data_IF_595298782563
#
_entry.id   IF_595298782563
#
_cell.length_a   1.000
_cell.length_b   1.000
_cell.length_c   1.000
_cell.angle_alpha   90.00
_cell.angle_beta   90.00
_cell.angle_gamma   90.00
#
_symmetry.space_group_name_H-M   'P 1'
#
loop_
_entity.id
_entity.type
_entity.pdbx_description
1 polymer ?
#
# COMPACT_ATOMS: atom_id res chain seq x y z
N UNK A 1 -14.62 48.71 -0.91
CA UNK A 1 -15.93 48.35 -0.60
C UNK A 1 -15.97 46.61 -0.30
N UNK A 2 -16.15 46.21 0.93
CA UNK A 2 -17.13 46.38 1.49
C UNK A 2 -18.58 45.25 1.39
N UNK A 3 -18.81 44.25 1.75
CA UNK A 3 -18.98 43.37 3.27
C UNK A 3 -19.18 41.79 2.90
N UNK A 4 -18.81 41.20 3.64
CA UNK A 4 -18.63 39.68 4.36
C UNK A 4 -20.11 39.81 4.76
N UNK A 5 -20.67 38.29 4.94
CA UNK A 5 -22.09 38.25 6.42
C UNK A 5 -22.12 36.99 5.99
N UNK A 6 -21.60 36.69 6.99
CA UNK A 6 -21.61 34.76 8.06
C UNK A 6 -23.12 34.86 8.69
N UNK A 7 -24.23 33.85 8.72
CA UNK A 7 -23.94 32.95 10.03
C UNK A 7 -24.30 31.42 9.52
N UNK A 8 -24.53 30.58 10.88
CA UNK A 8 -24.98 29.40 10.39
C UNK A 8 -26.31 28.99 12.16
N UNK A 9 -26.83 28.01 11.67
CA UNK A 9 -27.43 27.45 12.80
C UNK A 9 -28.23 25.81 12.85
N UNK A 10 -27.82 25.11 13.81
CA UNK A 10 -28.86 24.58 14.31
C UNK A 10 -28.17 22.86 14.96
N UNK A 11 -28.39 22.81 15.97
CA UNK A 11 -28.00 21.66 17.40
C UNK A 11 -29.06 20.26 17.31
N UNK A 12 -29.09 19.82 17.12
CA UNK A 12 -30.04 18.48 18.07
C UNK A 12 -29.41 17.13 18.34
N UNK A 13 -29.64 17.35 19.45
CA UNK A 13 -29.86 15.88 20.38
C UNK A 13 -30.79 15.31 20.55
N UNK A 14 -30.04 13.99 20.61
CA UNK A 14 -31.15 13.30 21.15
C UNK A 14 -30.73 12.07 22.37
N UNK A 15 -30.86 11.90 23.35
CA UNK A 15 -30.98 11.03 24.41
C UNK A 15 -32.00 9.53 24.32
N UNK A 16 -30.99 8.35 24.80
CA UNK A 16 -32.09 7.74 25.67
C UNK A 16 -30.97 6.24 25.51
N UNK A 17 -30.27 5.71 26.54
CA UNK A 17 -30.64 4.55 27.86
C UNK A 17 -31.10 3.40 27.64
N UNK A 18 -30.66 2.60 28.32
CA UNK A 18 -31.22 1.43 29.00
C UNK A 18 -30.50 0.09 27.95
N UNK A 19 -30.48 -0.85 28.01
CA UNK A 19 -30.03 -1.92 29.40
C UNK A 19 -29.62 -3.47 29.12
N UNK A 20 -29.30 -4.29 29.95
CA UNK A 20 -28.58 -4.78 30.70
C UNK A 20 -27.50 -5.74 30.72
N UNK A 21 -26.64 -6.07 32.00
CA UNK A 21 -25.47 -6.79 32.01
C UNK A 21 -26.22 -8.80 32.36
N UNK A 22 -25.48 -9.26 31.93
CA UNK A 22 -25.81 -10.52 31.91
C UNK A 22 -24.16 -11.36 31.67
N UNK A 23 -24.13 -12.03 33.34
CA UNK A 23 -23.76 -13.28 34.09
C UNK A 23 -22.45 -13.55 33.93
N UNK A 24 -21.48 -13.59 34.80
CA UNK A 24 -20.51 -14.50 35.19
C UNK A 24 -20.67 -15.75 34.60
N UNK A 25 -19.88 -16.38 34.12
CA UNK A 25 -19.34 -18.10 34.27
C UNK A 25 -17.54 -18.49 34.18
N UNK A 26 -16.96 -18.22 35.35
CA UNK A 26 -15.67 -18.62 35.37
C UNK A 26 -15.31 -20.23 35.03
N UNK A 27 -14.61 -20.93 34.34
CA UNK A 27 -14.48 -22.10 34.20
C UNK A 27 -13.18 -22.17 33.66
N UNK A 28 -12.45 -22.66 34.59
CA UNK A 28 -11.19 -22.47 34.34
C UNK A 28 -10.72 -24.34 34.74
N UNK A 29 -10.41 -25.57 34.28
CA UNK A 29 -9.67 -26.65 34.01
C UNK A 29 -7.99 -26.80 34.32
N UNK A 30 -7.59 -27.14 35.09
CA UNK A 30 -6.42 -27.46 35.05
C UNK A 30 -6.35 -28.54 34.80
N UNK A 31 -4.85 -29.28 34.65
CA UNK A 31 -4.10 -30.61 34.09
C UNK A 31 -4.38 -30.50 32.61
N UNK A 32 -3.23 -30.85 32.14
CA UNK A 32 -1.89 -31.63 32.40
C UNK A 32 -0.81 -31.19 31.58
N UNK A 33 0.27 -31.56 31.87
CA UNK A 33 1.54 -31.77 30.93
C UNK A 33 2.05 -33.20 31.18
N UNK A 34 2.17 -33.44 29.86
CA UNK A 34 3.19 -34.86 29.51
C UNK A 34 4.93 -34.91 30.06
N UNK A 35 5.15 -35.60 30.91
CA UNK A 35 6.51 -35.89 30.58
C UNK A 35 7.29 -36.34 29.16
N UNK A 36 8.25 -35.73 29.41
CA UNK A 36 9.64 -37.06 29.39
C UNK A 36 9.80 -37.52 28.09
N UNK A 37 10.46 -37.57 27.26
CA UNK A 37 11.71 -38.86 26.57
C UNK A 37 12.39 -37.73 25.96
N UNK A 38 13.87 -38.61 26.11
CA UNK A 38 15.03 -38.12 25.60
C UNK A 38 15.30 -38.85 24.72
N UNK A 39 15.84 -38.41 23.40
CA UNK A 39 16.88 -38.94 22.38
C UNK A 39 17.90 -38.31 22.37
N UNK A 40 19.00 -38.65 22.26
CA UNK A 40 20.43 -38.59 22.07
C UNK A 40 21.55 -38.13 21.37
N UNK A 41 22.16 -36.71 21.38
CA UNK A 41 23.87 -36.54 21.14
C UNK A 41 24.10 -36.90 19.79
N UNK A 42 25.07 -35.93 19.34
CA UNK A 42 25.68 -35.86 18.48
C UNK A 42 25.90 -35.15 17.27
N UNK A 43 26.03 -34.14 16.77
CA UNK A 43 26.16 -33.32 15.50
C UNK A 43 28.13 -32.38 16.02
N UNK A 44 29.33 -33.29 15.33
CA UNK A 44 29.89 -32.76 16.16
C UNK A 44 31.14 -31.89 14.67
N UNK A 45 31.36 -30.45 15.12
CA UNK A 45 31.96 -29.83 14.44
C UNK A 45 33.01 -30.07 13.61
N UNK A 46 32.73 -29.01 12.58
CA UNK A 46 33.84 -28.46 11.14
C UNK A 46 33.76 -27.25 11.21
N UNK A 47 34.28 -26.18 11.54
CA UNK A 47 34.45 -25.06 10.88
C UNK A 47 35.70 -25.23 10.23
N UNK A 48 36.02 -25.34 8.84
CA UNK A 48 37.46 -24.81 7.97
C UNK A 48 37.48 -23.59 7.62
N UNK A 49 38.39 -22.86 8.14
CA UNK A 49 39.19 -21.37 7.74
C UNK A 49 39.83 -21.44 6.66
N UNK A 50 39.74 -20.49 5.65
CA UNK A 50 40.37 -20.70 4.25
C UNK A 50 41.42 -19.63 4.31
N UNK A 51 43.04 -19.27 4.32
CA UNK A 51 43.82 -18.19 4.27
C UNK A 51 44.08 -17.64 3.22
N UNK A 52 43.98 -16.09 3.70
CA UNK A 52 44.14 -15.07 2.57
C UNK A 52 45.76 -14.67 2.88
N UNK A 53 46.21 -15.07 1.20
CA UNK A 53 47.71 -14.44 0.99
C UNK A 53 47.69 -12.91 -0.07
N UNK A 54 48.06 -12.67 0.36
CA UNK A 54 48.62 -10.85 -0.30
C UNK A 54 49.34 -11.45 -1.25
N UNK A 55 49.38 -10.68 -2.33
CA UNK A 55 50.46 -10.64 -3.98
C UNK A 55 50.47 -9.26 -4.01
N UNK A 56 51.45 -8.79 -3.76
CA UNK A 56 51.97 -7.40 -3.97
C UNK A 56 52.13 -6.61 -5.12
N UNK A 57 51.45 -5.30 -5.50
CA UNK A 57 52.00 -4.46 -6.28
C UNK A 57 53.33 -4.52 -7.65
N UNK A 58 53.06 -4.22 -8.28
CA UNK A 58 54.05 -3.51 -9.32
C UNK A 58 53.65 -2.70 -10.40
N UNK A 59 54.16 -1.57 -10.23
CA UNK A 59 53.93 -0.07 -11.41
C UNK A 59 54.44 -0.46 -12.79
N UNK A 60 53.39 -0.17 -13.70
CA UNK A 60 53.58 0.76 -15.28
C UNK A 60 52.51 1.57 -15.30
N UNK A 61 52.90 2.90 -15.83
CA UNK A 61 51.84 3.58 -16.02
C UNK A 61 51.65 3.25 -17.64
N UNK A 62 50.39 3.98 -18.40
CA UNK A 62 50.55 4.68 -19.44
C UNK A 62 48.59 5.22 -19.71
N UNK A 63 48.50 6.74 -19.71
CA UNK A 63 47.35 7.07 -19.73
C UNK A 63 46.56 7.43 -21.30
N UNK A 64 45.27 7.39 -20.96
CA UNK A 64 44.65 7.80 -22.51
C UNK A 64 43.31 7.69 -22.30
N UNK A 65 42.42 8.17 -23.31
CA UNK A 65 41.48 9.29 -22.01
C UNK A 65 39.97 8.95 -22.54
N UNK A 66 38.88 9.62 -21.62
CA UNK A 66 37.87 10.24 -21.63
C UNK A 66 36.88 8.98 -22.87
N UNK A 67 36.02 8.37 -22.04
CA UNK A 67 35.11 7.76 -22.20
C UNK A 67 34.05 8.25 -21.57
N UNK A 68 32.70 9.05 -22.70
CA UNK A 68 31.63 9.62 -22.34
C UNK A 68 30.97 8.32 -21.66
N UNK A 69 29.63 8.84 -20.52
CA UNK A 69 29.13 7.68 -20.53
C UNK A 69 27.34 7.66 -21.30
N UNK A 70 27.53 6.55 -21.71
CA UNK A 70 26.57 5.82 -23.09
C UNK A 70 25.29 6.32 -22.41
N UNK A 71 24.34 7.46 -22.44
CA UNK A 71 23.20 7.55 -22.22
C UNK A 71 22.08 6.33 -22.56
N UNK A 72 21.87 5.44 -21.82
CA UNK A 72 21.14 4.54 -21.73
C UNK A 72 19.35 5.22 -21.21
N UNK A 73 18.99 5.15 -22.84
CA UNK A 73 17.38 5.51 -22.23
C UNK A 73 17.08 4.65 -21.90
N UNK A 74 16.27 4.58 -20.95
CA UNK A 74 15.56 3.93 -20.15
C UNK A 74 14.06 3.81 -21.63
N UNK A 75 13.12 2.72 -21.82
CA UNK A 75 12.35 1.95 -22.56
C UNK A 75 11.14 2.39 -21.30
N UNK A 76 10.56 3.33 -21.09
CA UNK A 76 9.70 3.20 -20.14
C UNK A 76 8.75 1.72 -20.15
N UNK A 77 8.58 1.02 -19.57
CA UNK A 77 7.77 -0.29 -19.16
C UNK A 77 6.62 -0.08 -19.28
N UNK A 78 6.06 -0.51 -20.90
CA UNK A 78 4.86 -0.64 -21.34
C UNK A 78 4.36 -2.00 -20.51
N UNK A 79 3.64 -1.82 -19.11
CA UNK A 79 3.65 -3.08 -18.34
C UNK A 79 2.62 -2.87 -18.76
N UNK A 80 1.88 -4.43 -19.35
CA UNK A 80 1.59 -4.88 -20.43
C UNK A 80 -0.88 -4.34 -19.86
N UNK A 81 -0.94 -3.75 -20.74
CA UNK A 81 -2.70 -3.68 -21.03
C UNK A 81 -3.22 -5.00 -21.00
N UNK A 82 -2.46 -6.15 -20.92
CA UNK A 82 -3.39 -7.72 -21.83
C UNK A 82 -3.87 -7.99 -20.55
N UNK A 83 -3.46 -7.78 -19.80
CA UNK A 83 -3.84 -9.02 -18.30
C UNK A 83 -5.76 -8.35 -17.76
N UNK A 84 -6.13 -7.35 -17.99
CA UNK A 84 -7.43 -7.02 -17.67
C UNK A 84 -8.61 -7.18 -18.78
N UNK A 85 -9.70 -7.67 -18.22
CA UNK A 85 -10.88 -7.15 -18.91
C UNK A 85 -11.29 -5.89 -19.39
N UNK A 86 -12.00 -5.81 -20.55
CA UNK A 86 -11.88 -4.71 -20.94
C UNK A 86 -12.97 -3.77 -20.34
N UNK A 87 -14.24 -4.21 -19.71
CA UNK A 87 -14.80 -3.89 -18.58
C UNK A 87 -14.47 -4.24 -17.30
N UNK A 88 -13.55 -3.83 -16.82
CA UNK A 88 -12.49 -3.86 -15.88
C UNK A 88 -13.24 -2.54 -15.06
N UNK A 89 -13.13 -1.41 -15.74
CA UNK A 89 -13.50 -0.50 -14.68
C UNK A 89 -14.69 -0.09 -14.46
N UNK A 90 -15.88 -0.79 -15.45
CA UNK A 90 -17.23 -0.93 -14.91
C UNK A 90 -17.38 -2.13 -13.91
N UNK A 91 -17.16 -2.75 -13.86
CA UNK A 91 -17.02 -3.93 -12.75
C UNK A 91 -16.70 -3.42 -11.20
N UNK A 92 -15.36 -2.16 -11.92
CA UNK A 92 -14.78 -2.11 -10.44
C UNK A 92 -15.76 -0.68 -10.20
N UNK A 93 -16.47 -0.01 -11.12
CA UNK A 93 -17.60 1.29 -10.79
C UNK A 93 -18.54 0.65 -9.68
N UNK A 94 -19.33 -0.57 -9.69
CA UNK A 94 -19.94 -1.17 -8.96
C UNK A 94 -19.59 -1.47 -7.28
N UNK A 95 -18.38 -1.37 -7.16
CA UNK A 95 -17.67 -1.91 -5.76
C UNK A 95 -17.67 -0.54 -4.83
N UNK A 96 -18.96 -1.47 -3.65
CA UNK A 96 -19.13 -0.10 -2.60
C UNK A 96 -17.86 -0.61 -1.84
N UNK A 97 -17.08 0.92 -1.22
CA UNK A 97 -16.01 0.83 -0.67
C UNK A 97 -16.19 2.36 0.72
N UNK A 98 -15.46 1.99 1.67
CA UNK A 98 -16.33 3.14 3.10
C UNK A 98 -14.99 4.43 2.60
N UNK A 99 -15.45 5.52 2.87
CA UNK A 99 -14.43 7.23 3.11
C UNK A 99 -13.66 6.51 4.56
N UNK A 100 -12.66 7.22 4.72
CA UNK A 100 -12.06 7.14 5.86
C UNK A 100 -13.10 8.16 7.23
N UNK A 101 -14.40 8.58 6.70
CA UNK A 101 -15.08 9.16 7.92
C UNK A 101 -16.53 7.88 8.10
N UNK A 102 -16.60 6.76 7.66
CA UNK A 102 -17.38 5.66 7.45
C UNK A 102 -18.52 6.18 6.91
N UNK A 103 -18.69 6.52 5.87
CA UNK A 103 -19.78 6.36 5.26
C UNK A 103 -19.51 5.48 3.85
N UNK A 104 -20.48 4.76 3.22
CA UNK A 104 -20.64 4.08 1.97
C UNK A 104 -20.18 5.09 0.98
N UNK A 105 -20.05 4.69 -0.15
CA UNK A 105 -19.45 5.16 -1.82
C UNK A 105 -19.30 4.44 -2.77
N UNK A 106 -19.50 4.20 -3.46
CA UNK A 106 -19.04 2.80 -4.78
C UNK A 106 -18.21 3.91 -5.54
N UNK A 107 -17.21 2.97 -6.36
CA UNK A 107 -16.30 3.91 -7.24
C UNK A 107 -16.75 5.04 -8.01
N UNK A 108 -17.52 4.09 -8.86
CA UNK A 108 -17.96 5.35 -9.65
C UNK A 108 -18.09 6.62 -9.43
N UNK A 109 -18.67 6.79 -7.65
CA UNK A 109 -18.89 8.61 -7.13
C UNK A 109 -17.63 8.97 -6.96
N UNK A 110 -16.44 9.05 -7.69
CA UNK A 110 -14.99 9.36 -6.35
C UNK A 110 -14.59 10.12 -7.88
N UNK A 111 -14.94 9.39 -9.18
CA UNK A 111 -14.01 10.49 -10.27
C UNK A 111 -15.39 10.41 -11.14
N UNK A 112 -15.04 11.75 -12.43
CA UNK A 112 -16.22 11.63 -13.52
C UNK A 112 -15.31 10.39 -14.44
N UNK A 113 -16.52 9.59 -14.47
CA UNK A 113 -17.15 8.49 -15.01
C UNK A 113 -16.67 8.18 -16.45
N UNK A 114 -16.77 9.50 -17.25
CA UNK A 114 -16.94 10.17 -18.75
C UNK A 114 -15.53 10.43 -19.19
N UNK A 115 -14.71 11.03 -18.64
CA UNK A 115 -13.36 11.62 -18.81
C UNK A 115 -12.45 11.53 -17.64
N UNK A 116 -12.95 12.04 -16.63
CA UNK A 116 -11.91 12.34 -15.46
C UNK A 116 -11.22 11.00 -15.33
N UNK A 117 -9.63 11.62 -14.77
CA UNK A 117 -8.59 10.53 -14.38
C UNK A 117 -7.96 10.12 -13.20
N UNK A 118 -8.15 9.27 -12.96
CA UNK A 118 -8.17 8.98 -11.59
C UNK A 118 -6.60 7.69 -11.57
N UNK A 119 -6.16 8.07 -10.79
CA UNK A 119 -5.20 7.37 -9.67
C UNK A 119 -5.19 6.31 -8.57
N UNK A 120 -6.07 4.94 -8.60
CA UNK A 120 -6.25 4.52 -8.14
C UNK A 120 -4.76 3.09 -7.06
N UNK A 121 -4.97 3.54 -5.93
CA UNK A 121 -3.48 3.10 -5.20
C UNK A 121 -4.50 1.89 -3.94
N UNK A 122 -4.67 0.67 -4.30
CA UNK A 122 -3.99 -0.22 -3.25
C UNK A 122 -3.56 -0.45 -2.36
N UNK A 123 -3.25 0.09 -1.29
CA UNK A 123 -2.57 0.07 -0.18
C UNK A 123 -2.85 -1.95 -0.25
N UNK A 124 -1.96 -2.60 1.09
CA UNK A 124 -1.89 -3.86 1.03
C UNK A 124 -3.36 -3.97 2.23
N UNK A 125 -2.96 -3.17 3.08
CA UNK A 125 -3.77 -2.82 4.62
C UNK A 125 -3.08 -2.06 5.22
N UNK A 126 -3.70 -1.20 6.36
CA UNK A 126 -3.35 -0.46 7.22
C UNK A 126 -2.45 -1.04 8.08
N UNK A 127 -2.24 -1.91 8.45
CA UNK A 127 -1.20 -2.64 9.40
C UNK A 127 0.07 -2.70 8.79
N UNK A 128 0.44 -2.39 7.64
CA UNK A 128 1.22 -2.68 6.99
C UNK A 128 2.52 -1.61 7.22
N UNK A 129 3.73 -2.13 7.18
CA UNK A 129 4.87 -0.25 7.69
C UNK A 129 5.06 0.10 6.45
N UNK A 130 5.25 -1.19 5.13
CA UNK A 130 5.75 -0.75 3.69
C UNK A 130 4.42 0.17 3.28
N UNK A 131 3.20 -0.12 3.88
CA UNK A 131 1.93 0.41 3.37
C UNK A 131 1.68 2.16 4.02
N UNK A 132 2.62 2.28 5.01
CA UNK A 132 2.81 4.34 5.81
C UNK A 132 3.64 4.51 5.05
N UNK A 133 4.60 3.75 4.30
CA UNK A 133 6.12 4.68 3.81
C UNK A 133 5.46 5.05 2.41
N UNK A 134 4.50 3.70 1.65
CA UNK A 134 3.75 4.33 0.42
C UNK A 134 2.60 5.55 0.48
N UNK A 135 1.99 5.32 1.76
CA UNK A 135 1.06 6.48 2.18
C UNK A 135 1.74 7.91 2.31
N UNK A 136 2.56 7.91 2.96
CA UNK A 136 3.74 9.15 3.14
C UNK A 136 4.19 9.63 1.54
N UNK A 137 4.64 8.83 1.07
CA UNK A 137 5.31 9.07 -0.83
C UNK A 137 3.88 9.89 -1.19
N UNK A 138 2.75 9.12 -1.17
CA UNK A 138 1.13 9.46 -1.84
C UNK A 138 0.89 11.33 -1.20
N UNK A 139 0.84 11.44 -0.13
CA UNK A 139 0.95 12.48 0.64
C UNK A 139 1.31 13.46 -0.19
N UNK A 140 2.74 13.05 0.24
CA UNK A 140 4.41 14.38 -0.48
C UNK A 140 3.73 14.59 -1.96
N UNK A 141 3.41 13.50 -2.76
CA UNK A 141 2.73 13.50 -4.35
C UNK A 141 1.60 14.40 -4.65
N UNK A 142 0.82 14.36 -3.36
CA UNK A 142 -0.81 14.71 -3.95
C UNK A 142 -0.63 16.01 -4.49
N UNK A 143 -0.04 17.38 -3.81
CA UNK A 143 0.13 18.42 -4.90
C UNK A 143 0.42 18.64 -6.64
N UNK A 144 1.04 16.83 -6.55
CA UNK A 144 0.91 17.00 -8.46
C UNK A 144 0.77 16.06 -8.78
N UNK A 145 -0.43 15.37 -8.01
CA UNK A 145 -1.87 14.96 -8.81
C UNK A 145 -2.61 15.65 -9.10
N UNK A 146 -3.03 16.67 -8.02
CA UNK A 146 -3.91 17.44 -8.16
C UNK A 146 -3.44 18.54 -9.59
N UNK A 147 -2.14 18.87 -9.34
CA UNK A 147 -2.33 19.88 -10.64
C UNK A 147 -1.89 19.23 -12.12
N UNK A 148 -2.03 17.82 -11.72
CA UNK A 148 -2.27 17.64 -13.58
C UNK A 148 -3.86 16.71 -13.53
N UNK A 149 -4.39 17.35 -12.91
CA UNK A 149 -6.40 17.02 -12.74
C UNK A 149 -6.97 16.10 -12.27
N UNK A 150 -5.31 15.19 -11.91
CA UNK A 150 -5.92 14.00 -11.23
C UNK A 150 -6.42 13.06 -10.03
N UNK A 151 -7.37 12.73 -10.11
CA UNK A 151 -8.02 12.22 -8.87
C UNK A 151 -7.24 11.25 -8.10
N UNK A 152 -6.69 11.43 -7.36
CA UNK A 152 -5.76 10.36 -6.33
C UNK A 152 -6.84 9.90 -5.19
N UNK A 153 -6.47 8.41 -5.09
CA UNK A 153 -7.66 7.40 -4.50
C UNK A 153 -6.50 6.27 -3.57
N UNK A 154 -6.42 6.52 -2.55
CA UNK A 154 -5.41 5.15 -1.84
C UNK A 154 -6.62 4.50 -1.13
N UNK A 155 -6.89 3.37 -1.89
CA UNK A 155 -7.61 2.41 -0.86
C UNK A 155 -6.71 1.41 -0.14
N UNK A 156 -7.40 0.78 1.50
CA UNK A 156 -6.44 0.04 1.87
C UNK A 156 -7.48 -0.98 2.62
N UNK A 157 -7.24 -2.29 2.66
CA UNK A 157 -8.04 -3.36 3.55
C UNK A 157 -8.06 -3.33 4.63
N UNK A 158 -9.06 -3.25 5.33
CA UNK A 158 -9.27 -2.95 7.41
C UNK A 158 -10.72 -2.30 7.29
N UNK A 159 -11.15 -1.59 8.24
CA UNK A 159 -12.49 -0.47 8.73
C UNK A 159 -12.05 0.33 8.33
N UNK A 160 -13.05 1.30 8.61
CA UNK A 160 -12.69 3.09 8.23
C UNK A 160 -11.92 3.52 9.83
N UNK A 161 -11.84 2.75 10.97
CA UNK A 161 -11.26 3.46 11.80
C UNK A 161 -9.82 3.14 11.64
N UNK A 162 -9.57 2.02 10.98
CA UNK A 162 -7.90 1.28 10.73
C UNK A 162 -7.53 2.58 9.58
N UNK A 163 -8.78 2.98 8.56
CA UNK A 163 -7.60 4.32 8.10
C UNK A 163 -7.52 5.34 8.61
N UNK A 164 -8.79 5.86 9.70
CA UNK A 164 -8.77 7.27 10.29
C UNK A 164 -7.51 6.90 10.89
N UNK A 165 -6.74 5.64 11.73
CA UNK A 165 -5.53 5.93 12.49
C UNK A 165 -4.65 6.23 11.56
N UNK A 166 -4.23 5.55 10.25
CA UNK A 166 -3.61 6.15 9.10
C UNK A 166 -3.33 7.64 9.32
N UNK A 167 -4.66 8.27 8.79
CA UNK A 167 -4.89 9.87 8.44
C UNK A 167 -4.42 10.76 9.76
N UNK A 168 -4.66 9.98 10.42
CA UNK A 168 -4.13 10.75 12.14
C UNK A 168 -2.79 10.74 11.91
N UNK A 169 -2.39 9.91 12.46
CA UNK A 169 -0.85 9.59 12.90
C UNK A 169 0.18 10.00 11.88
N UNK A 170 -0.13 9.65 10.57
CA UNK A 170 -0.12 10.49 9.78
C UNK A 170 -0.85 11.18 8.55
N UNK A 171 -0.69 12.85 8.83
CA UNK A 171 -1.65 13.48 8.11
C UNK A 171 -1.71 13.66 6.74
N UNK A 172 -2.49 12.71 6.83
CA UNK A 172 -2.85 11.77 4.96
C UNK A 172 -4.39 12.71 4.86
N UNK A 173 -4.17 13.31 3.77
CA UNK A 173 -5.66 13.84 3.21
C UNK A 173 -6.94 12.41 3.44
N UNK A 174 -7.56 13.18 4.21
CA UNK A 174 -8.97 11.92 4.17
C UNK A 174 -10.10 11.70 3.25
N UNK A 175 -9.71 12.90 2.20
CA UNK A 175 -10.86 12.84 0.82
C UNK A 175 -9.70 11.99 -0.23
N UNK A 176 -9.04 11.75 -0.08
CA UNK A 176 -8.12 10.63 -0.66
C UNK A 176 -7.89 9.25 0.09
N UNK A 177 -8.24 8.65 1.02
CA UNK A 177 -8.21 7.54 1.76
C UNK A 177 -9.31 6.76 2.07
N UNK A 178 -9.85 5.61 1.32
CA UNK A 178 -10.28 5.06 1.39
C UNK A 178 -9.99 3.37 2.22
N UNK A 179 -11.15 2.71 2.55
CA UNK A 179 -11.39 1.54 3.58
C UNK A 179 -12.01 0.55 2.73
N UNK A 180 -11.65 -0.66 2.00
CA UNK A 180 -11.94 -1.80 1.27
C UNK A 180 -12.17 -3.19 2.97
N UNK A 181 -13.16 -3.19 3.43
CA UNK A 181 -12.97 -4.19 4.74
C UNK A 181 -12.98 -5.55 3.98
N UNK A 182 -13.48 -5.74 2.53
CA UNK A 182 -14.23 -7.42 2.08
C UNK A 182 -13.28 -7.31 0.94
N UNK A 183 -12.05 -6.38 1.04
CA UNK A 183 -11.40 -6.85 -0.59
C UNK A 183 -11.83 -6.73 -1.70
N UNK A 184 -13.44 -6.11 -1.92
CA UNK A 184 -14.31 -6.60 -3.36
C UNK A 184 -13.28 -5.78 -3.95
N UNK A 185 -12.47 -4.61 -3.91
CA UNK A 185 -11.82 -3.95 -5.24
C UNK A 185 -10.58 -4.92 -5.35
N UNK A 186 -9.78 -5.55 -4.57
CA UNK A 186 -8.78 -6.33 -4.63
C UNK A 186 -8.71 -7.32 -5.48
N UNK A 187 -10.06 -7.86 -5.31
CA UNK A 187 -11.04 -9.29 -6.37
C UNK A 187 -10.75 -9.33 -7.25
N UNK A 188 -11.51 -8.01 -7.87
CA UNK A 188 -11.79 -7.55 -9.30
C UNK A 188 -10.54 -7.36 -9.57
N UNK A 189 -10.19 -6.89 -9.47
CA UNK A 189 -8.36 -6.78 -9.84
C UNK A 189 -7.51 -7.38 -10.00
N UNK A 190 -7.57 -8.26 -9.36
CA UNK A 190 -7.07 -9.59 -9.41
C UNK A 190 -5.78 -9.92 -8.77
N UNK A 191 -5.83 -9.02 -7.70
CA UNK A 191 -4.66 -8.80 -6.78
C UNK A 191 -4.41 -9.68 -6.09
N UNK A 192 -2.88 -10.12 -5.84
CA UNK A 192 -2.72 -11.12 -4.92
C UNK A 192 -2.23 -11.67 -3.61
N UNK A 193 -2.92 -12.69 -3.57
CA UNK A 193 -2.98 -12.94 -1.99
C UNK A 193 -1.95 -14.50 -1.69
N UNK A 194 -1.50 -14.30 -0.65
CA UNK A 194 -0.56 -15.60 -0.19
C UNK A 194 0.53 -15.03 0.85
N UNK A 195 0.78 -16.57 1.59
CA UNK A 195 2.07 -16.02 2.04
C UNK A 195 3.40 -16.30 1.00
N UNK A 196 3.37 -17.09 0.15
CA UNK A 196 4.83 -17.17 -0.26
C UNK A 196 4.87 -15.98 -1.22
N UNK A 197 3.92 -15.52 -2.04
CA UNK A 197 4.20 -13.59 -2.42
C UNK A 197 4.40 -12.49 -0.97
N UNK A 198 4.03 -12.64 -0.08
CA UNK A 198 3.98 -11.56 0.90
C UNK A 198 5.44 -11.57 1.37
N UNK A 199 5.75 -13.18 2.00
CA UNK A 199 7.10 -13.36 2.55
C UNK A 199 8.68 -13.51 1.48
N UNK A 200 8.36 -14.50 0.71
CA UNK A 200 9.71 -15.36 0.14
C UNK A 200 9.38 -14.59 -1.20
N UNK A 201 8.94 -13.64 -1.69
CA UNK A 201 8.96 -13.03 -3.13
C UNK A 201 10.48 -12.15 -2.94
N UNK A 202 11.36 -12.88 -4.10
CA UNK A 202 12.42 -12.11 -4.58
C UNK A 202 11.91 -10.21 -4.78
N UNK A 203 10.64 -9.94 -4.86
CA UNK A 203 10.12 -8.19 -5.40
C UNK A 203 10.48 -7.62 -4.24
N UNK A 204 10.46 -8.09 -3.00
CA UNK A 204 10.46 -7.56 -1.74
C UNK A 204 11.69 -6.88 -1.37
N UNK A 205 13.28 -7.65 -2.12
CA UNK A 205 14.04 -6.74 -2.10
C UNK A 205 14.19 -5.49 -2.54
N UNK A 206 13.54 -4.64 -2.85
CA UNK A 206 13.23 -3.23 -3.08
C UNK A 206 12.88 -2.33 -1.98
N UNK A 207 12.74 -3.44 -1.32
CA UNK A 207 12.33 -2.91 0.63
C UNK A 207 13.53 -2.30 0.91
N UNK A 208 14.58 -3.21 0.46
CA UNK A 208 16.01 -2.59 1.11
C UNK A 208 16.86 -1.22 0.83
N UNK A 209 16.05 -0.66 -0.32
CA UNK A 209 16.66 0.32 -1.26
C UNK A 209 15.58 1.50 -0.66
N UNK A 210 14.85 1.72 0.29
CA UNK A 210 13.86 2.32 1.06
C UNK A 210 13.99 2.26 2.38
N UNK A 211 14.87 1.90 3.10
CA UNK A 211 15.25 1.48 4.51
C UNK A 211 15.19 3.01 5.07
N UNK A 212 15.63 3.98 4.72
CA UNK A 212 15.53 5.29 5.29
C UNK A 212 13.88 6.06 5.58
N UNK A 213 13.41 5.50 3.89
CA UNK A 213 11.82 5.97 3.96
C UNK A 213 11.44 5.11 5.20
N UNK A 214 11.00 4.00 4.54
CA UNK A 214 10.87 2.67 5.94
C UNK A 214 10.63 2.67 7.52
N UNK A 215 11.84 3.28 7.68
CA UNK A 215 12.19 4.09 9.23
C UNK A 215 11.95 4.86 9.38
N UNK A 216 11.52 5.87 8.62
CA UNK A 216 10.94 7.25 8.92
C UNK A 216 9.39 6.79 9.20
N UNK A 217 8.65 6.05 7.99
CA UNK A 217 7.28 5.51 8.50
C UNK A 217 7.27 5.11 9.48
N UNK A 218 7.93 4.07 10.03
CA UNK A 218 7.53 3.52 11.33
C UNK A 218 7.75 4.24 12.59
N UNK A 219 7.81 5.65 12.31
CA UNK A 219 7.86 6.44 13.53
C UNK A 219 6.15 6.84 13.62
N UNK A 220 5.56 6.75 12.82
CA UNK A 220 4.19 7.25 12.91
C UNK A 220 3.23 5.68 13.11
N UNK A 221 3.94 5.02 12.65
CA UNK A 221 2.99 3.14 12.24
C UNK A 221 2.66 2.77 13.69
N UNK A 222 1.49 2.09 13.63
CA UNK A 222 1.06 1.49 14.89
C UNK A 222 0.34 0.38 14.11
N UNK A 223 0.52 -0.60 15.07
CA UNK A 223 0.06 -2.31 14.81
C UNK A 223 -1.28 -2.42 15.08
N UNK A 224 -1.79 -1.25 16.01
CA UNK A 224 -3.75 -0.69 15.80
C UNK A 224 -3.89 -0.78 14.63
N UNK A 225 -3.81 -0.46 13.36
CA UNK A 225 -4.65 -0.08 12.09
C UNK A 225 -4.30 -1.57 11.23
N UNK A 226 -3.93 -2.44 12.03
CA UNK A 226 -3.73 -4.06 11.40
C UNK A 226 -5.46 -4.66 10.89
N UNK A 227 -5.90 -4.87 9.71
CA UNK A 227 -7.30 -5.08 10.18
C UNK A 227 -7.34 -6.00 11.05
N UNK A 228 -8.98 -7.00 11.70
CA UNK A 228 -9.58 -7.52 12.75
C UNK A 228 -9.38 -9.14 11.69
N UNK A 229 -9.07 -9.25 10.78
CA UNK A 229 -9.01 -10.19 9.90
C UNK A 229 -7.25 -10.32 9.70
N UNK A 230 -7.02 -11.44 10.26
CA UNK A 230 -5.54 -11.40 10.32
C UNK A 230 -4.68 -12.11 9.09
N UNK A 231 -5.89 -12.89 8.18
CA UNK A 231 -5.51 -13.18 6.56
C UNK A 231 -5.37 -12.38 6.05
N UNK A 232 -5.97 -11.15 6.12
CA UNK A 232 -5.82 -9.96 4.91
C UNK A 232 -4.58 -9.90 5.00
N UNK A 233 -3.38 -10.00 6.42
CA UNK A 233 -2.26 -9.44 6.15
C UNK A 233 -1.30 -10.01 4.83
N UNK A 234 -2.12 -11.48 4.68
CA UNK A 234 -1.35 -11.83 3.23
C UNK A 234 -1.66 -11.34 1.87
N UNK A 235 -2.73 -10.10 1.74
CA UNK A 235 -2.86 -9.31 0.65
C UNK A 235 -1.68 -8.39 -0.17
N UNK A 236 -1.76 -8.49 -1.38
CA UNK A 236 -0.60 -7.87 -1.85
C UNK A 236 -1.40 -6.14 -2.57
N UNK A 237 -1.21 -5.30 -2.70
CA UNK A 237 -1.28 -4.07 -3.34
C UNK A 237 -1.14 -4.06 -5.12
N UNK A 238 -1.40 -2.75 -5.17
CA UNK A 238 -1.53 -2.48 -6.79
C UNK A 238 -1.72 -1.15 -6.70
N UNK A 239 -1.72 -0.62 -8.61
CA UNK A 239 -1.53 1.01 -8.71
C UNK A 239 -2.29 0.57 -9.82
N UNK A 240 -3.20 1.68 -10.42
CA UNK A 240 -4.33 1.42 -11.54
C UNK A 240 -4.45 3.09 -12.04
N UNK A 241 -4.15 3.43 -13.39
CA UNK A 241 -4.79 4.53 -13.69
C UNK A 241 -5.72 4.33 -14.69
N UNK A 242 -6.92 5.14 -14.56
CA UNK A 242 -8.19 5.09 -14.91
C UNK A 242 -8.74 6.60 -15.65
N UNK A 243 -9.23 6.61 -17.05
CA UNK A 243 -9.40 7.58 -17.55
C UNK A 243 -11.44 7.21 -18.00
N UNK A 244 -12.04 7.78 -17.40
CA UNK A 244 -13.95 7.59 -17.01
C UNK A 244 -13.62 5.92 -16.59
N UNK A 245 -14.32 4.90 -17.37
CA UNK A 245 -14.18 3.82 -16.58
C UNK A 245 -12.97 2.70 -17.88
N UNK A 246 -12.46 3.55 -18.67
CA UNK A 246 -11.07 3.06 -19.14
C UNK A 246 -9.63 2.49 -18.22
N UNK A 247 -9.08 1.74 -18.21
CA UNK A 247 -7.90 1.17 -17.54
C UNK A 247 -6.92 2.05 -18.74
N UNK A 248 -5.95 3.17 -18.29
CA UNK A 248 -5.05 3.31 -18.58
C UNK A 248 -3.26 2.91 -18.36
N UNK A 249 -3.38 2.11 -17.13
CA UNK A 249 -2.48 1.09 -16.79
C UNK A 249 -2.67 0.66 -15.24
N UNK A 250 -1.89 -0.31 -15.03
CA UNK A 250 -2.51 -1.87 -14.18
C UNK A 250 -1.45 -2.29 -13.80
N UNK A 251 -0.88 -2.09 -12.75
CA UNK A 251 -0.15 -2.94 -12.24
C UNK A 251 -0.02 -3.78 -10.66
N UNK A 252 0.10 -5.01 -10.22
CA UNK A 252 0.06 -5.55 -9.03
C UNK A 252 1.16 -5.57 -8.29
N UNK A 253 1.13 -5.45 -7.33
CA UNK A 253 2.32 -5.65 -6.47
C UNK A 253 2.91 -7.01 -6.25
N UNK A 254 4.17 -7.15 -7.13
CA UNK A 254 4.53 -8.75 -6.57
C UNK A 254 4.73 -9.38 -5.54
N UNK A 255 5.00 -8.48 -4.68
CA UNK A 255 5.11 -9.18 -2.93
C UNK A 255 5.26 -7.57 -2.28
N UNK A 256 5.97 -7.76 -0.93
CA UNK A 256 5.67 -6.04 0.02
C UNK A 256 6.92 -5.54 -0.32
N UNK A 257 6.19 -4.35 -0.82
CA UNK A 257 7.06 -3.07 -1.20
C UNK A 257 7.19 -3.50 -2.61
N UNK A 258 7.18 -3.90 -3.36
CA UNK A 258 7.17 -4.05 -4.64
C UNK A 258 6.04 -2.85 -5.77
N UNK A 259 5.96 -1.92 -4.79
CA UNK A 259 4.89 -0.68 -5.46
C UNK A 259 5.67 -0.06 -6.82
N UNK A 260 4.95 0.82 -7.68
CA UNK A 260 5.72 1.39 -8.52
C UNK A 260 6.11 2.39 -7.96
N UNK A 261 7.16 3.51 -9.02
CA UNK A 261 7.39 4.95 -9.06
C UNK A 261 6.21 5.77 -8.77
N UNK A 262 6.32 6.64 -8.40
CA UNK A 262 5.25 7.74 -7.99
C UNK A 262 5.29 8.51 -9.28
N UNK A 263 6.64 8.81 -9.67
CA UNK A 263 6.79 9.44 -11.11
C UNK A 263 6.61 8.66 -12.55
N UNK A 264 6.45 7.27 -12.04
CA UNK A 264 6.17 6.49 -13.57
C UNK A 264 4.48 6.62 -13.53
N UNK A 265 3.71 6.94 -12.41
CA UNK A 265 2.57 6.81 -11.92
C UNK A 265 1.76 8.25 -12.55
N UNK A 266 2.74 9.32 -12.27
CA UNK A 266 2.36 11.03 -12.57
C UNK A 266 2.54 10.98 -13.98
N UNK A 267 3.38 10.21 -14.83
CA UNK A 267 3.75 10.58 -16.11
C UNK A 267 2.54 9.96 -17.26
N UNK A 268 2.67 8.90 -16.62
CA UNK A 268 0.98 8.07 -17.01
C UNK A 268 0.23 8.78 -16.97
N UNK A 269 -0.06 9.11 -15.86
CA UNK A 269 -1.59 10.30 -15.76
C UNK A 269 -1.90 11.66 -16.90
N UNK A 270 -0.36 12.39 -16.58
CA UNK A 270 -0.14 13.10 -17.16
C UNK A 270 -0.39 13.61 -18.72
N UNK A 271 0.32 12.04 -19.73
CA UNK A 271 0.41 11.40 -20.82
C UNK A 271 -1.60 11.19 -21.06
N UNK A 272 -2.09 10.69 -20.56
CA UNK A 272 -3.51 10.53 -20.39
C UNK A 272 -4.04 11.97 -20.20
N UNK A 273 -4.07 13.13 -19.73
CA UNK A 273 -4.53 14.21 -19.47
C UNK A 273 -4.39 15.07 -20.96
N UNK A 274 -3.10 15.12 -21.41
CA UNK A 274 -3.37 15.64 -22.77
C UNK A 274 -3.77 15.01 -23.88
N UNK A 275 -4.30 13.89 -24.59
CA UNK A 275 -4.47 12.78 -24.96
C UNK A 275 -5.88 12.96 -25.38
#
# INVERSE_FOLDING_TARGET
>A
MILVSESPMAILSLRSSSSLPLICSTISPLCSKPMLSQLPSNFSSSIASVPVTKLKSSYSSSVSPISRPRVVSARAATESFTDYREDIGEILGDVSIFTASGQRVQFSDLWDQKDGIAAVVLLRHFGCVCCWELATALKEAKPRFDAAGVKLIAVGVGTPDKARILATRLPFPMECLYADPERKAYDVLGLYFGLGRTFFNPASTKVFSRFSEIREATKNYTIEATPEDRSSVLQQGGTFVFRGKKLLYGRKDEGTGDHPSLDDVINVCCKATVA
#
